data_IF_976405984578
#
_entry.id   IF_976405984578
#
_cell.length_a   1.000
_cell.length_b   1.000
_cell.length_c   1.000
_cell.angle_alpha   90.00
_cell.angle_beta   90.00
_cell.angle_gamma   90.00
#
_symmetry.space_group_name_H-M   'P 1'
#
loop_
_entity.id
_entity.type
_entity.pdbx_description
1 polymer ?
#
# COMPACT_ATOMS: atom_id res chain seq x y z
N UNK A 1 16.56 21.34 12.07
CA UNK A 1 14.71 22.34 11.98
C UNK A 1 14.83 20.37 10.62
N UNK A 2 14.25 19.72 10.72
CA UNK A 2 13.70 19.02 9.53
C UNK A 2 12.85 20.08 8.43
N UNK A 3 13.71 20.83 7.79
CA UNK A 3 13.09 20.48 6.44
C UNK A 3 12.19 19.61 5.65
N UNK A 4 10.99 19.96 6.01
CA UNK A 4 9.63 19.20 5.08
C UNK A 4 10.20 18.63 3.73
N UNK A 5 9.32 17.28 3.65
CA UNK A 5 9.74 16.67 2.22
C UNK A 5 9.58 17.48 1.38
N UNK A 6 8.35 18.87 1.44
CA UNK A 6 8.02 19.44 0.53
C UNK A 6 9.18 20.38 -0.06
N UNK A 7 10.17 20.86 0.69
CA UNK A 7 11.24 21.63 0.34
C UNK A 7 12.35 20.75 -0.61
N UNK A 8 12.26 19.13 -0.65
CA UNK A 8 13.04 18.50 -1.63
C UNK A 8 12.24 18.48 -2.64
N UNK A 9 10.88 18.17 -2.96
CA UNK A 9 10.37 17.89 -4.05
C UNK A 9 10.29 19.30 -4.94
N UNK A 10 10.86 20.51 -4.86
CA UNK A 10 10.86 22.01 -5.18
C UNK A 10 12.15 21.81 -6.20
N UNK A 11 13.41 21.10 -5.66
CA UNK A 11 14.65 21.41 -6.10
C UNK A 11 14.94 20.16 -7.02
N UNK A 12 14.23 18.87 -7.54
CA UNK A 12 14.82 17.56 -8.02
C UNK A 12 13.82 17.31 -8.92
N UNK A 13 14.94 17.59 -9.99
CA UNK A 13 14.88 16.73 -11.38
C UNK A 13 14.83 15.13 -11.24
N UNK A 14 14.64 14.95 -9.87
CA UNK A 14 15.14 13.49 -9.22
C UNK A 14 13.96 12.68 -9.17
N UNK A 15 14.04 11.32 -9.34
CA UNK A 15 12.28 10.51 -8.65
C UNK A 15 13.03 10.18 -7.59
N UNK A 16 11.73 9.91 -6.82
CA UNK A 16 11.49 9.48 -5.49
C UNK A 16 11.39 8.20 -5.45
N UNK A 17 11.79 7.19 -4.71
CA UNK A 17 11.78 6.17 -4.28
C UNK A 17 11.54 5.50 -2.66
N UNK A 18 10.84 4.87 -2.49
CA UNK A 18 10.26 4.73 -0.81
C UNK A 18 11.14 3.22 -0.95
N UNK A 19 12.32 3.28 -0.21
CA UNK A 19 13.28 2.02 -0.40
C UNK A 19 13.32 0.86 0.29
N UNK A 20 12.83 1.17 1.95
CA UNK A 20 12.05 0.08 2.91
C UNK A 20 11.33 0.57 3.62
N UNK A 21 10.47 -0.44 4.43
CA UNK A 21 9.55 -0.69 5.63
C UNK A 21 9.53 -2.17 5.80
N UNK A 22 9.33 -2.81 6.94
CA UNK A 22 9.70 -3.87 7.47
C UNK A 22 8.07 -4.13 8.17
N UNK A 23 7.49 -5.74 8.62
CA UNK A 23 6.80 -5.59 9.39
C UNK A 23 7.37 -6.78 10.48
N UNK A 24 6.83 -6.75 11.96
CA UNK A 24 7.69 -8.13 12.17
C UNK A 24 7.09 -7.82 14.05
N UNK A 25 7.80 -8.17 14.68
CA UNK A 25 7.17 -9.21 16.02
C UNK A 25 6.85 -7.02 17.35
N UNK A 26 7.98 -6.24 16.43
CA UNK A 26 7.53 -4.47 17.44
C UNK A 26 6.27 -3.63 16.79
N UNK A 27 5.25 -4.27 15.80
CA UNK A 27 4.51 -4.03 15.50
C UNK A 27 3.35 -5.04 14.34
N UNK A 28 3.22 -6.32 15.95
CA UNK A 28 1.91 -6.70 15.50
C UNK A 28 2.09 -7.19 13.73
N UNK A 29 2.92 -7.58 13.15
CA UNK A 29 3.37 -7.73 12.04
C UNK A 29 2.24 -8.60 11.32
N UNK A 30 1.84 -9.94 12.05
CA UNK A 30 0.81 -10.97 11.59
C UNK A 30 -0.44 -10.61 12.02
N UNK A 31 -0.74 -9.71 12.66
CA UNK A 31 -2.01 -8.91 12.56
C UNK A 31 -2.68 -8.07 11.94
N UNK A 32 -3.17 -8.85 10.60
CA UNK A 32 -3.75 -8.49 9.31
C UNK A 32 -4.30 -7.44 9.87
N UNK A 33 -5.90 -7.43 10.12
CA UNK A 33 -6.48 -6.37 10.37
C UNK A 33 -5.87 -5.03 10.94
N UNK A 34 -5.23 -4.95 11.78
CA UNK A 34 -4.62 -3.94 11.93
C UNK A 34 -3.67 -2.95 10.87
N UNK A 35 -2.76 -4.51 10.67
CA UNK A 35 -1.75 -4.09 9.52
C UNK A 35 -1.76 -3.47 8.65
N UNK A 36 -2.78 -4.25 7.97
CA UNK A 36 -4.02 -3.61 6.64
C UNK A 36 -3.56 -2.32 6.12
N UNK A 37 -4.63 -1.79 6.93
CA UNK A 37 -4.86 0.01 7.12
C UNK A 37 -3.67 0.64 7.73
N UNK A 38 -2.74 0.09 8.62
CA UNK A 38 -1.73 0.97 8.77
C UNK A 38 -1.08 1.28 7.44
N UNK A 39 -0.50 -0.02 6.91
CA UNK A 39 0.50 -0.30 5.93
C UNK A 39 -0.17 0.23 4.27
N UNK A 40 -1.82 0.43 4.19
CA UNK A 40 -1.87 0.74 3.26
C UNK A 40 -2.05 2.40 3.14
N UNK A 41 -2.53 3.15 4.69
CA UNK A 41 -2.42 4.80 4.97
C UNK A 41 -0.87 5.03 4.89
N UNK A 42 0.35 4.55 5.30
CA UNK A 42 1.39 5.08 5.56
C UNK A 42 2.02 4.73 4.76
N UNK A 43 2.20 3.40 4.03
CA UNK A 43 3.01 2.87 3.41
C UNK A 43 3.15 2.36 1.50
N UNK A 44 1.43 1.96 1.14
CA UNK A 44 1.29 2.13 -0.20
C UNK A 44 0.28 3.80 -0.42
N UNK A 45 -1.01 3.97 0.29
CA UNK A 45 -1.11 5.31 -0.36
C UNK A 45 -0.47 6.71 -0.32
N UNK A 46 -0.02 6.73 1.28
CA UNK A 46 1.08 8.02 2.37
C UNK A 46 2.07 7.85 1.25
N UNK A 47 2.94 6.77 0.49
CA UNK A 47 4.11 6.89 -0.52
C UNK A 47 3.87 7.42 -1.70
N UNK A 48 2.87 7.00 -2.59
CA UNK A 48 2.37 7.71 -4.07
C UNK A 48 1.92 8.99 -3.55
N UNK A 49 0.93 8.81 -2.50
CA UNK A 49 0.55 10.40 -2.70
C UNK A 49 1.12 11.32 -2.15
N UNK A 50 2.76 11.12 -1.94
CA UNK A 50 4.22 12.14 -1.37
C UNK A 50 4.84 11.83 -2.50
N UNK A 51 4.25 11.72 -3.83
CA UNK A 51 5.13 11.04 -5.34
C UNK A 51 6.31 10.55 -5.35
N UNK A 52 6.21 9.15 -4.24
CA UNK A 52 7.14 8.19 -4.58
C UNK A 52 6.81 7.52 -5.77
N UNK A 53 7.69 7.31 -6.77
CA UNK A 53 7.24 6.36 -7.90
C UNK A 53 7.18 4.95 -7.91
N UNK A 54 8.20 4.11 -6.67
CA UNK A 54 8.47 3.18 -6.51
C UNK A 54 8.46 2.46 -4.68
N UNK A 55 7.42 1.42 -4.25
CA UNK A 55 7.66 1.07 -3.08
C UNK A 55 8.26 0.21 -2.89
N UNK A 56 8.84 -0.48 -1.82
CA UNK A 56 9.73 -1.39 -1.63
C UNK A 56 9.73 -1.57 -0.11
N UNK A 57 9.20 -2.89 -0.03
CA UNK A 57 9.01 -3.52 1.11
C UNK A 57 9.98 -4.25 1.99
N UNK A 58 10.29 -4.56 2.62
CA UNK A 58 11.29 -5.43 3.59
C UNK A 58 10.63 -6.63 3.68
N UNK A 59 10.46 -8.36 3.96
CA UNK A 59 11.04 -8.33 2.45
C UNK A 59 9.76 -9.55 1.58
N UNK A 60 10.14 -9.91 0.78
CA UNK A 60 8.88 -10.94 0.28
C UNK A 60 8.44 -12.02 0.95
N UNK A 61 9.64 -13.11 1.39
CA UNK A 61 9.25 -14.00 2.03
C UNK A 61 9.98 -14.61 3.44
N UNK A 62 9.95 -14.92 4.19
CA UNK A 62 10.57 -15.57 5.50
C UNK A 62 9.40 -17.19 5.94
N UNK A 63 9.88 -17.65 6.39
CA UNK A 63 9.55 -18.87 7.11
C UNK A 63 8.58 -18.59 8.34
N UNK A 64 8.03 -19.23 8.92
CA UNK A 64 6.70 -18.74 10.36
C UNK A 64 7.88 -18.97 11.33
N UNK A 65 9.10 -18.97 11.09
CA UNK A 65 10.10 -18.92 12.62
C UNK A 65 11.29 -17.54 11.78
N UNK A 66 10.69 -16.83 11.37
CA UNK A 66 11.06 -15.70 10.63
C UNK A 66 12.66 -15.86 10.30
N UNK A 67 13.12 -17.28 9.66
CA UNK A 67 13.97 -17.71 8.50
C UNK A 67 13.35 -17.67 7.49
N UNK A 68 15.08 -17.77 6.26
CA UNK A 68 15.80 -17.62 6.56
C UNK A 68 16.95 -15.88 7.24
N UNK A 69 17.59 -15.77 8.28
CA UNK A 69 18.44 -14.84 8.42
C UNK A 69 19.88 -15.06 8.52
N UNK A 70 20.49 -14.23 8.34
CA UNK A 70 22.32 -14.01 8.86
C UNK A 70 22.62 -13.40 10.02
N UNK A 71 23.52 -13.92 10.74
CA UNK A 71 24.50 -12.64 11.48
C UNK A 71 23.94 -11.34 11.54
N UNK A 72 23.58 -10.68 12.27
CA UNK A 72 23.57 -9.48 12.09
C UNK A 72 22.14 -8.65 11.08
N UNK A 73 21.46 -9.68 10.49
CA UNK A 73 20.08 -9.61 10.13
C UNK A 73 19.17 -9.35 10.98
N UNK A 74 17.83 -8.75 10.37
CA UNK A 74 16.93 -8.93 11.57
C UNK A 74 16.29 -9.91 11.60
N UNK A 75 16.53 -10.71 13.08
CA UNK A 75 16.34 -11.81 13.63
C UNK A 75 14.24 -11.93 14.40
N UNK A 76 13.55 -10.94 13.57
CA UNK A 76 11.96 -10.16 13.83
C UNK A 76 11.03 -9.83 13.39
N UNK A 77 11.95 -9.71 12.35
CA UNK A 77 10.99 -9.64 10.76
C UNK A 77 9.86 -11.01 10.56
N UNK A 78 9.53 -10.33 9.68
CA UNK A 78 8.34 -11.15 8.68
C UNK A 78 8.69 -10.49 7.48
N UNK A 79 8.07 -11.59 6.72
CA UNK A 79 7.54 -11.54 5.41
C UNK A 79 6.39 -10.90 4.71
N UNK A 80 6.79 -10.55 3.46
CA UNK A 80 5.06 -10.45 3.05
C UNK A 80 4.20 -11.65 2.58
N UNK A 81 5.24 -12.56 3.02
CA UNK A 81 4.60 -13.84 3.01
C UNK A 81 4.87 -15.07 3.74
N UNK A 82 4.67 -15.55 4.72
CA UNK A 82 5.64 -16.48 5.73
C UNK A 82 5.06 -18.12 4.73
N UNK A 83 6.13 -18.73 4.72
CA UNK A 83 5.56 -20.61 4.88
C UNK A 83 5.94 -20.59 5.71
N UNK A 84 5.02 -22.14 6.36
CA UNK A 84 5.27 -22.85 7.27
C UNK A 84 6.58 -24.06 6.96
N UNK A 85 7.06 -24.19 7.78
CA UNK A 85 8.87 -24.71 7.90
C UNK A 85 8.57 -26.46 8.10
N UNK A 86 7.34 -26.40 8.36
CA UNK A 86 6.75 -27.95 8.71
C UNK A 86 6.32 -28.58 7.43
N UNK A 87 6.00 -28.02 6.93
CA UNK A 87 5.53 -28.91 5.34
C UNK A 87 6.30 -27.81 4.27
N UNK A 88 6.45 -26.74 4.44
CA UNK A 88 6.78 -26.08 3.15
C UNK A 88 6.20 -25.71 1.93
N UNK A 89 4.79 -25.98 2.21
CA UNK A 89 3.62 -25.60 1.42
C UNK A 89 2.67 -24.64 2.15
N UNK A 90 2.07 -24.53 3.41
CA UNK A 90 1.47 -23.86 3.65
C UNK A 90 1.70 -22.15 3.85
N UNK A 91 1.10 -21.28 3.22
CA UNK A 91 1.11 -19.93 2.90
C UNK A 91 0.27 -18.94 3.85
N UNK A 92 1.06 -18.27 4.41
CA UNK A 92 0.53 -16.61 5.40
C UNK A 92 0.43 -15.49 4.64
N UNK A 93 -0.06 -15.16 4.18
CA UNK A 93 -0.23 -13.74 3.90
C UNK A 93 -0.16 -12.70 4.57
N UNK A 94 0.51 -11.21 5.16
CA UNK A 94 0.72 -10.57 5.65
C UNK A 94 0.50 -8.95 4.81
N UNK A 95 -0.03 -8.09 5.24
CA UNK A 95 -0.34 -6.79 5.02
C UNK A 95 0.36 -6.61 4.24
N UNK A 96 1.96 -6.60 3.91
CA UNK A 96 2.29 -6.18 2.68
C UNK A 96 2.15 -6.69 1.19
N UNK A 97 2.06 -7.99 1.50
CA UNK A 97 1.62 -8.88 0.06
C UNK A 97 0.47 -8.04 -0.35
N UNK A 98 -0.71 -7.64 0.33
CA UNK A 98 -1.46 -7.06 0.24
C UNK A 98 -1.98 -5.47 -0.31
N UNK A 99 -1.13 -5.20 0.27
CA UNK A 99 -1.30 -3.84 -0.27
C UNK A 99 -0.35 -3.40 -1.34
N UNK A 100 0.23 -4.35 -1.58
CA UNK A 100 1.41 -4.12 -2.90
C UNK A 100 0.55 -4.93 -3.97
N UNK A 101 -0.39 -5.86 -3.77
CA UNK A 101 -1.15 -6.40 -4.37
C UNK A 101 -2.69 -5.32 -4.98
N UNK A 102 -2.81 -4.58 -4.42
CA UNK A 102 -4.16 -3.42 -4.54
C UNK A 102 -3.62 -2.78 -4.72
N UNK A 103 -2.33 -2.12 -5.37
CA UNK A 103 -1.89 -0.89 -6.23
C UNK A 103 -1.40 -1.72 -7.63
N UNK A 104 -0.29 -3.30 -7.22
CA UNK A 104 -0.26 -3.97 -8.48
C UNK A 104 -1.09 -4.38 -9.78
N UNK A 105 -2.31 -4.81 -8.80
CA UNK A 105 -3.42 -5.40 -9.51
C UNK A 105 -4.03 -4.25 -10.67
N UNK A 106 -4.04 -3.30 -10.29
CA UNK A 106 -5.04 -2.25 -11.22
C UNK A 106 -3.68 -1.26 -11.51
N UNK A 107 -2.69 -0.79 -11.55
CA UNK A 107 -1.86 0.25 -11.51
C UNK A 107 -0.60 -0.79 -12.04
N UNK A 108 -0.73 0.12 -13.92
CA UNK A 108 0.84 -0.84 -14.70
C UNK A 108 1.60 -0.29 -14.57
N UNK A 109 2.77 -1.10 -14.98
CA UNK A 109 4.29 -0.65 -14.89
C UNK A 109 4.48 1.03 -16.20
N UNK A 110 4.88 2.14 -16.16
CA UNK A 110 4.58 3.15 -16.50
C UNK A 110 3.56 4.24 -16.51
N UNK A 111 2.34 3.79 -15.51
CA UNK A 111 1.15 4.45 -15.04
C UNK A 111 1.58 5.81 -14.23
N UNK A 112 0.59 6.59 -14.78
CA UNK A 112 1.04 8.42 -13.91
C UNK A 112 0.03 8.44 -13.09
N UNK A 113 0.12 8.59 -12.42
CA UNK A 113 -0.37 9.49 -10.83
C UNK A 113 -1.22 10.22 -11.51
N UNK A 114 -2.75 10.80 -11.47
CA UNK A 114 -3.69 11.65 -11.81
C UNK A 114 -4.02 12.37 -10.47
N UNK A 115 -4.17 13.86 -11.15
CA UNK A 115 -4.87 14.78 -10.33
C UNK A 115 -6.85 13.66 -9.85
N UNK A 116 -6.83 14.33 -8.84
CA UNK A 116 -8.20 13.71 -8.29
C UNK A 116 -8.44 14.48 -6.94
N UNK A 117 -10.11 15.23 -6.99
CA UNK A 117 -10.49 16.25 -6.11
C UNK A 117 -11.97 15.61 -5.56
N UNK A 118 -11.80 15.33 -3.94
CA UNK A 118 -13.26 15.02 -3.93
C UNK A 118 -13.38 14.58 -2.53
N UNK A 119 -13.96 13.96 -1.68
CA UNK A 119 -14.56 13.96 -0.37
C UNK A 119 -13.34 13.36 0.22
N UNK A 120 -12.66 13.86 1.21
CA UNK A 120 -11.47 13.77 2.08
C UNK A 120 -12.39 14.01 3.45
N UNK A 121 -12.22 12.58 4.26
CA UNK A 121 -12.47 12.48 6.00
C UNK A 121 -11.32 11.94 5.88
N UNK A 122 -11.20 12.28 7.54
CA UNK A 122 -10.16 11.40 8.36
C UNK A 122 -10.44 10.02 8.29
N UNK A 123 -9.29 9.22 7.98
CA UNK A 123 -9.81 7.77 7.51
C UNK A 123 -10.20 7.00 6.34
N UNK A 124 -10.20 8.49 5.98
CA UNK A 124 -10.62 7.79 3.70
C UNK A 124 -9.48 8.45 3.45
N UNK A 125 -8.63 7.78 2.65
CA UNK A 125 -7.50 7.69 1.43
C UNK A 125 -7.58 7.33 0.67
N UNK A 126 -7.31 7.78 -0.68
CA UNK A 126 -7.24 7.55 -1.88
C UNK A 126 -6.31 7.66 -3.07
N UNK A 127 -5.65 6.88 -3.95
CA UNK A 127 -5.38 7.38 -5.53
C UNK A 127 -5.36 7.03 -6.83
N UNK A 128 -5.40 7.83 -7.47
CA UNK A 128 -5.49 7.72 -8.99
C UNK A 128 -5.04 7.54 -10.17
N UNK A 129 -4.91 6.45 -11.10
CA UNK A 129 -3.36 6.69 -12.16
C UNK A 129 -3.98 6.58 -13.43
N UNK A 130 -3.95 6.78 -14.11
CA UNK A 130 -3.91 6.48 -15.48
C UNK A 130 -2.85 5.44 -16.18
N UNK A 131 -3.21 4.46 -16.62
CA UNK A 131 -2.49 3.38 -17.30
C UNK A 131 -1.88 3.75 -18.77
N UNK A 132 -0.51 3.31 -19.13
CA UNK A 132 -0.33 3.52 -20.46
C UNK A 132 -1.49 3.47 -21.43
N UNK A 133 -2.59 1.93 -20.96
CA UNK A 133 -3.27 1.62 -22.07
C UNK A 133 -4.74 2.93 -22.10
N UNK A 134 -4.51 3.77 -21.71
CA UNK A 134 -5.51 4.48 -21.48
C UNK A 134 -6.67 4.38 -20.21
N UNK A 135 -6.63 2.88 -19.14
CA UNK A 135 -7.29 2.71 -18.38
C UNK A 135 -7.25 3.33 -17.13
N UNK A 136 -8.14 3.79 -16.97
CA UNK A 136 -7.84 4.78 -15.17
C UNK A 136 -7.61 3.49 -13.84
N UNK A 137 -7.31 3.57 -13.28
CA UNK A 137 -7.40 3.22 -12.15
C UNK A 137 -7.44 4.03 -10.61
N UNK A 138 -8.02 3.39 -9.71
CA UNK A 138 -8.14 3.97 -8.44
C UNK A 138 -8.23 2.92 -7.36
N UNK A 139 -7.10 3.39 -6.19
CA UNK A 139 -7.16 2.27 -4.52
C UNK A 139 -7.76 3.47 -3.41
N UNK A 140 -8.75 2.64 -3.05
CA UNK A 140 -9.36 4.09 -1.52
C UNK A 140 -9.05 2.62 -0.71
N UNK A 141 -8.87 3.40 0.46
CA UNK A 141 -8.76 3.36 1.41
C UNK A 141 -10.01 3.68 2.69
N UNK A 142 -10.66 2.86 3.47
CA UNK A 142 -11.50 3.22 4.22
C UNK A 142 -11.39 2.66 5.53
N UNK A 143 -10.47 3.54 6.53
CA UNK A 143 -9.73 3.19 7.50
C UNK A 143 -11.11 3.72 8.62
N UNK A 144 -12.10 3.98 8.69
CA UNK A 144 -13.47 4.34 9.49
C UNK A 144 -13.77 3.56 10.05
N UNK A 145 -14.89 3.18 11.33
CA UNK A 145 -15.47 2.05 11.82
C UNK A 145 -16.73 1.87 10.80
N UNK A 146 -16.83 2.67 10.03
CA UNK A 146 -18.61 2.68 9.90
C UNK A 146 -18.29 2.48 7.71
N UNK A 147 -19.00 1.61 7.24
CA UNK A 147 -19.35 1.32 5.87
C UNK A 147 -19.83 2.75 5.13
N UNK A 148 -18.75 3.65 3.75
CA UNK A 148 -18.93 5.08 3.10
C UNK A 148 -19.46 4.08 1.18
N UNK A 149 -20.38 4.78 1.40
CA UNK A 149 -20.85 4.99 -0.04
C UNK A 149 -19.91 6.08 -0.64
N UNK A 150 -19.29 5.64 -1.73
CA UNK A 150 -18.58 6.69 -2.70
C UNK A 150 -18.77 6.32 -3.91
N UNK A 151 -19.06 7.82 -4.30
CA UNK A 151 -19.38 7.62 -5.96
C UNK A 151 -18.11 8.40 -6.31
N UNK A 152 -17.79 7.59 -7.51
CA UNK A 152 -16.33 8.14 -7.98
C UNK A 152 -16.66 8.59 -9.62
N UNK A 153 -16.53 9.93 -9.77
CA UNK A 153 -16.74 10.46 -11.34
C UNK A 153 -15.57 10.54 -11.99
N UNK A 154 -15.30 10.06 -13.45
CA UNK A 154 -14.03 10.20 -14.67
C UNK A 154 -15.07 10.94 -15.53
N UNK A 155 -15.16 11.97 -15.98
CA UNK A 155 -15.78 12.39 -17.10
C UNK A 155 -17.44 12.18 -17.45
N UNK A 156 -17.21 11.50 -18.35
CA UNK A 156 -19.11 11.34 -18.16
C UNK A 156 -19.51 9.99 -17.90
N UNK A 157 -18.44 9.54 -17.29
CA UNK A 157 -18.65 7.86 -16.78
C UNK A 157 -18.52 8.40 -14.50
N UNK A 158 -19.53 7.76 -14.13
CA UNK A 158 -19.77 7.38 -12.74
C UNK A 158 -20.26 5.61 -12.44
N UNK A 159 -19.64 5.72 -10.90
CA UNK A 159 -20.13 4.51 -10.71
C UNK A 159 -19.97 4.75 -8.68
N UNK A 160 -21.19 4.22 -8.32
CA UNK A 160 -20.73 4.22 -6.54
C UNK A 160 -20.71 2.50 -6.05
N UNK A 161 -19.90 2.52 -4.72
CA UNK A 161 -19.53 1.31 -4.60
C UNK A 161 -20.09 2.04 -2.84
N UNK A 162 -20.11 0.54 -2.25
CA UNK A 162 -20.24 1.09 -0.85
C UNK A 162 -18.81 -0.31 -0.19
N UNK A 163 -18.03 0.66 -0.01
CA UNK A 163 -16.78 0.60 0.43
C UNK A 163 -17.00 0.43 2.33
N UNK A 164 -16.97 -1.15 2.55
CA UNK A 164 -16.91 -1.98 4.28
C UNK A 164 -16.03 -0.68 5.15
N UNK A 165 -16.33 -0.61 6.34
CA UNK A 165 -15.49 -0.43 7.27
C UNK A 165 -13.99 -1.04 7.62
N UNK A 166 -13.25 -0.39 7.52
CA UNK A 166 -11.66 -0.99 7.68
C UNK A 166 -11.37 -1.95 6.45
N UNK A 167 -11.61 -1.17 4.94
CA UNK A 167 -11.44 -1.98 3.78
C UNK A 167 -10.83 -1.24 2.94
N UNK A 168 -10.09 -2.16 2.36
CA UNK A 168 -8.91 -1.26 0.75
C UNK A 168 -9.73 -1.80 -0.54
N UNK A 169 -10.19 -1.41 -1.62
CA UNK A 169 -10.85 -0.93 -2.73
C UNK A 169 -9.87 -0.75 -3.75
N UNK A 170 -10.17 -1.37 -4.92
CA UNK A 170 -9.05 -1.59 -5.84
C UNK A 170 -9.83 -1.86 -7.22
N UNK A 171 -10.13 -0.47 -8.03
CA UNK A 171 -10.52 -0.49 -9.36
C UNK A 171 -9.95 -0.57 -10.77
N UNK A 172 -10.19 -0.42 -11.98
CA UNK A 172 -10.03 -0.15 -12.46
C UNK A 172 -10.72 -0.36 -14.42
#
# INVERSE_FOLDING_TARGET
VSRGLGDVYKRQDKELIFTETSIGMWNDGRNLEKRLMEDMEETALGTVNNWCKAVIVWNLMLDNERGPNREGGCQTCYGAVDIDRSDYKTITRNSHYYIIGHLSSVVKPGAVRIGSKGYTADGIMYSAFENLDGTEALVLLNNTDGTKNITVNSGERSFTYEVPAKAVASFR
#
